data_IF_584721571974
#
_entry.id   IF_584721571974
#
_cell.length_a   1.000
_cell.length_b   1.000
_cell.length_c   1.000
_cell.angle_alpha   90.00
_cell.angle_beta   90.00
_cell.angle_gamma   90.00
#
_symmetry.space_group_name_H-M   'P 1'
#
loop_
_entity.id
_entity.type
_entity.pdbx_description
1 polymer ?
#
# COMPACT_ATOMS: atom_id res chain seq x y z
N UNK A 1 1.82 -7.48 0.38
CA UNK A 1 0.82 -7.62 -0.60
C UNK A 1 1.72 -9.03 -2.35
N UNK A 2 0.44 -9.41 -2.82
CA UNK A 2 0.79 -10.23 -4.00
C UNK A 2 1.26 -9.18 -5.16
N UNK A 3 1.21 -8.32 -4.90
CA UNK A 3 1.12 -6.92 -6.30
C UNK A 3 2.73 -6.49 -6.21
N UNK A 4 2.89 -6.10 -7.20
CA UNK A 4 3.65 -4.89 -8.20
C UNK A 4 3.11 -4.18 -8.59
N UNK A 5 3.58 -2.50 -8.76
CA UNK A 5 3.74 -1.86 -9.44
C UNK A 5 4.28 -1.99 -11.25
N UNK A 6 3.15 -1.75 -11.91
CA UNK A 6 3.98 -1.99 -13.24
C UNK A 6 3.79 -0.70 -13.96
N UNK A 7 3.24 0.29 -13.48
CA UNK A 7 2.76 1.43 -14.31
C UNK A 7 2.28 3.13 -12.71
N UNK A 8 3.05 3.55 -13.02
CA UNK A 8 2.92 4.84 -12.32
C UNK A 8 3.22 6.30 -13.44
N UNK A 9 1.80 7.20 -12.96
CA UNK A 9 1.57 8.17 -13.86
C UNK A 9 1.30 9.24 -12.78
N UNK A 10 2.24 10.18 -12.70
CA UNK A 10 1.99 11.37 -12.00
C UNK A 10 1.35 12.81 -12.37
N UNK A 11 0.36 13.17 -11.94
CA UNK A 11 -0.75 14.23 -12.20
C UNK A 11 -0.93 15.43 -11.73
N UNK A 12 -0.01 16.51 -12.60
CA UNK A 12 0.13 17.47 -11.61
C UNK A 12 -0.88 18.71 -12.24
N UNK A 13 -1.70 18.94 -11.48
CA UNK A 13 -2.62 20.50 -11.71
C UNK A 13 -1.50 21.92 -10.93
N UNK A 14 -1.09 22.79 -11.80
CA UNK A 14 -0.06 23.85 -11.20
C UNK A 14 -0.04 25.06 -12.02
N UNK A 15 -0.39 26.43 -11.35
CA UNK A 15 -0.54 27.57 -11.68
C UNK A 15 1.16 28.18 -11.35
N UNK A 16 1.75 28.85 -12.63
CA UNK A 16 3.14 29.37 -12.40
C UNK A 16 2.74 30.70 -12.07
N UNK A 17 3.10 31.43 -11.53
CA UNK A 17 2.86 33.26 -11.47
C UNK A 17 3.57 33.63 -12.93
N UNK A 18 2.71 34.43 -13.20
CA UNK A 18 2.86 35.20 -14.31
C UNK A 18 4.10 36.03 -14.55
N UNK A 19 4.96 36.16 -13.53
CA UNK A 19 5.92 37.70 -13.53
C UNK A 19 6.79 36.22 -13.84
N UNK A 20 6.93 34.84 -14.02
CA UNK A 20 8.32 34.08 -14.08
C UNK A 20 8.57 34.23 -16.18
N UNK A 21 9.98 34.52 -15.82
CA UNK A 21 10.60 34.08 -16.33
C UNK A 21 10.44 32.66 -17.58
N UNK A 22 10.06 32.52 -18.98
CA UNK A 22 9.36 30.97 -19.55
C UNK A 22 11.23 30.31 -19.75
N UNK A 23 10.98 29.00 -19.78
CA UNK A 23 12.29 28.26 -19.85
C UNK A 23 13.35 28.28 -18.74
N UNK A 24 13.71 29.23 -18.53
CA UNK A 24 14.46 29.44 -17.30
C UNK A 24 13.66 28.97 -15.85
N UNK A 25 12.59 29.27 -15.54
CA UNK A 25 11.46 28.93 -14.26
C UNK A 25 11.44 27.47 -14.48
N UNK A 26 11.54 26.23 -13.74
CA UNK A 26 10.91 25.07 -13.69
C UNK A 26 10.94 24.50 -12.65
N UNK A 27 9.87 22.94 -12.80
CA UNK A 27 9.54 22.64 -11.36
C UNK A 27 9.92 21.19 -11.83
N UNK A 28 11.21 20.56 -11.18
CA UNK A 28 11.52 19.46 -10.65
C UNK A 28 10.82 19.04 -10.12
N UNK A 29 10.64 17.06 -10.04
CA UNK A 29 9.89 16.13 -9.47
C UNK A 29 10.52 14.82 -9.05
N UNK A 30 11.02 14.95 -8.01
CA UNK A 30 11.66 13.29 -7.26
C UNK A 30 10.70 12.47 -6.35
N UNK A 31 11.27 11.78 -6.89
CA UNK A 31 10.46 10.52 -5.91
C UNK A 31 11.79 9.54 -5.14
N UNK A 32 11.18 9.86 -4.06
CA UNK A 32 12.56 8.89 -2.86
C UNK A 32 13.82 9.26 -3.16
N UNK A 33 13.64 10.54 -3.43
CA UNK A 33 15.03 11.84 -3.25
C UNK A 33 15.68 11.53 -4.85
N UNK A 34 15.24 10.75 -6.00
CA UNK A 34 15.40 10.27 -7.51
C UNK A 34 15.24 11.26 -8.12
N UNK A 35 15.07 12.22 -9.14
CA UNK A 35 15.24 12.85 -9.93
C UNK A 35 14.23 12.26 -11.23
N UNK A 36 13.07 12.32 -10.93
CA UNK A 36 12.05 11.76 -12.51
C UNK A 36 11.90 12.72 -13.29
N UNK A 37 12.23 13.93 -13.39
CA UNK A 37 11.83 14.98 -14.33
C UNK A 37 11.85 16.22 -14.12
N UNK A 38 11.72 16.82 -15.07
CA UNK A 38 11.98 18.40 -14.95
C UNK A 38 10.85 19.17 -16.15
N UNK A 39 9.78 19.85 -15.05
CA UNK A 39 8.64 20.44 -16.14
C UNK A 39 9.06 21.51 -16.55
N UNK A 40 9.55 22.17 -17.35
CA UNK A 40 9.71 23.63 -17.66
C UNK A 40 8.68 24.48 -17.32
N UNK A 41 8.84 25.89 -17.53
CA UNK A 41 7.32 26.62 -16.95
C UNK A 41 7.50 26.98 -18.85
N UNK A 42 6.96 27.41 -19.52
CA UNK A 42 6.09 28.23 -20.98
C UNK A 42 5.49 29.17 -20.82
N UNK A 43 5.42 29.91 -22.01
CA UNK A 43 4.92 31.26 -21.58
C UNK A 43 3.52 31.51 -21.94
N UNK A 44 3.07 29.74 -22.39
CA UNK A 44 1.54 29.77 -22.54
C UNK A 44 1.13 29.37 -21.22
N UNK A 45 1.83 29.20 -19.95
CA UNK A 45 1.41 28.66 -18.83
C UNK A 45 1.38 29.60 -17.81
N UNK A 46 1.83 30.61 -17.74
CA UNK A 46 1.85 31.37 -17.32
C UNK A 46 0.54 32.59 -16.78
N UNK A 47 0.12 32.60 -15.38
CA UNK A 47 -0.47 33.06 -14.46
C UNK A 47 -1.85 32.11 -15.14
N UNK A 48 -1.70 30.70 -15.82
CA UNK A 48 -2.62 29.97 -16.01
C UNK A 48 -2.81 28.19 -15.47
N UNK A 49 -3.95 27.53 -14.93
CA UNK A 49 -3.82 26.56 -14.76
C UNK A 49 -3.51 25.75 -15.52
N UNK A 50 -2.38 24.93 -15.02
CA UNK A 50 -1.78 23.95 -16.46
C UNK A 50 -1.98 22.36 -15.69
N UNK A 51 -2.35 21.52 -15.96
CA UNK A 51 -2.33 19.96 -16.14
C UNK A 51 -0.82 19.20 -16.88
N UNK A 52 -0.56 18.89 -16.23
CA UNK A 52 0.91 18.02 -16.73
C UNK A 52 1.08 16.45 -16.16
N UNK A 53 1.38 15.74 -17.29
CA UNK A 53 1.39 13.92 -16.91
C UNK A 53 2.57 13.63 -16.87
N UNK A 54 3.27 13.14 -15.65
CA UNK A 54 4.84 12.86 -15.99
C UNK A 54 5.08 11.28 -15.39
N UNK A 55 5.41 10.04 -16.37
CA UNK A 55 5.41 8.63 -15.78
C UNK A 55 6.48 9.13 -15.30
N UNK A 56 6.37 7.92 -13.85
CA UNK A 56 7.15 7.46 -13.26
C UNK A 56 7.69 6.36 -13.21
N UNK A 57 9.23 6.00 -12.76
CA UNK A 57 9.56 4.70 -13.22
C UNK A 57 8.83 3.89 -12.16
N UNK A 58 8.40 2.78 -12.10
CA UNK A 58 7.37 1.87 -11.18
C UNK A 58 8.85 1.32 -9.72
N UNK A 59 10.04 1.54 -11.05
CA UNK A 59 11.48 0.46 -9.98
C UNK A 59 11.81 1.09 -8.95
N UNK A 60 11.36 2.94 -8.88
CA UNK A 60 11.36 3.69 -7.56
C UNK A 60 10.61 3.41 -6.65
N UNK A 61 9.42 3.19 -6.81
CA UNK A 61 8.48 3.03 -5.98
C UNK A 61 8.61 1.70 -4.73
N UNK A 62 8.81 1.90 -3.53
CA UNK A 62 8.74 1.08 -2.15
C UNK A 62 7.60 1.36 -1.43
N UNK A 63 7.20 0.61 -0.21
CA UNK A 63 6.32 0.36 0.55
C UNK A 63 6.01 2.30 0.71
N UNK A 64 6.66 2.71 1.33
CA UNK A 64 7.00 4.15 1.67
C UNK A 64 7.40 5.34 0.41
N UNK A 65 6.32 6.33 0.00
CA UNK A 65 7.12 6.60 -0.93
C UNK A 65 6.95 8.40 -0.27
N UNK A 66 7.93 9.15 -1.13
CA UNK A 66 7.92 10.21 -0.88
C UNK A 66 8.19 11.07 -2.08
N UNK A 67 6.91 11.99 -2.42
CA UNK A 67 6.95 13.10 -3.88
C UNK A 67 7.63 14.23 -3.13
N UNK A 68 8.67 14.52 -3.82
CA UNK A 68 9.17 16.19 -3.80
C UNK A 68 9.02 16.68 -4.88
N UNK A 69 8.81 18.10 -4.46
CA UNK A 69 8.58 19.12 -5.90
C UNK A 69 9.48 20.25 -5.36
N UNK A 70 10.29 20.93 -6.36
CA UNK A 70 11.11 21.76 -6.22
C UNK A 70 10.93 22.61 -7.44
N UNK A 71 10.65 23.84 -7.34
CA UNK A 71 10.18 24.80 -7.79
C UNK A 71 11.74 25.90 -7.83
N UNK A 72 11.88 26.28 -8.87
CA UNK A 72 12.79 27.12 -9.51
C UNK A 72 12.41 28.12 -10.33
N UNK A 73 12.41 29.06 -9.77
CA UNK A 73 11.77 30.13 -10.02
C UNK A 73 12.82 31.55 -10.49
N UNK A 74 12.57 32.20 -11.80
CA UNK A 74 13.70 33.41 -12.40
C UNK A 74 12.24 34.81 -12.71
N UNK A 75 12.48 35.71 -12.57
CA UNK A 75 11.93 36.78 -12.75
C UNK A 75 12.66 38.00 -13.75
N UNK A 76 13.92 37.64 -13.68
CA UNK A 76 14.87 38.99 -14.13
C UNK A 76 16.27 38.01 -14.55
N UNK A 77 16.60 38.21 -15.80
CA UNK A 77 18.57 37.40 -15.78
C UNK A 77 18.71 37.85 -15.39
N UNK A 78 19.48 38.88 -14.59
CA UNK A 78 20.77 39.75 -14.09
C UNK A 78 19.81 40.23 -12.60
N UNK A 79 20.88 40.01 -11.09
CA UNK A 79 20.27 40.34 -10.25
C UNK A 79 18.77 40.55 -9.79
N UNK A 80 18.57 38.63 -9.36
CA UNK A 80 17.15 38.79 -8.90
C UNK A 80 16.99 38.62 -7.24
N UNK A 81 15.93 38.85 -6.49
CA UNK A 81 15.86 39.04 -5.36
C UNK A 81 15.12 37.36 -4.67
N UNK A 82 15.58 36.24 -4.17
CA UNK A 82 15.04 35.35 -3.84
C UNK A 82 13.84 35.13 -3.45
N UNK A 83 14.27 36.22 -2.40
CA UNK A 83 13.12 36.51 -1.66
C UNK A 83 11.79 37.24 -2.26
N UNK A 84 11.42 37.74 -3.63
CA UNK A 84 10.05 38.30 -4.69
C UNK A 84 9.21 37.54 -3.96
N UNK A 85 8.24 38.26 -4.08
CA UNK A 85 6.43 37.70 -3.39
C UNK A 85 6.45 37.60 -5.12
N UNK A 86 7.02 37.63 -6.47
CA UNK A 86 6.54 37.37 -7.59
C UNK A 86 6.99 35.62 -8.04
N UNK A 87 8.08 35.42 -7.22
CA UNK A 87 8.48 33.82 -7.35
C UNK A 87 7.69 32.75 -6.57
N UNK A 88 6.60 32.21 -7.65
CA UNK A 88 5.54 31.34 -7.06
C UNK A 88 5.03 30.45 -7.83
N UNK A 89 4.90 29.28 -7.33
CA UNK A 89 4.27 28.36 -8.09
C UNK A 89 3.09 27.38 -7.47
N UNK A 90 1.92 27.54 -7.77
CA UNK A 90 1.27 26.78 -7.24
C UNK A 90 0.56 25.44 -7.66
N UNK A 91 0.32 24.50 -6.25
CA UNK A 91 0.12 23.67 -6.88
C UNK A 91 -1.13 22.93 -6.50
N UNK A 92 -2.49 22.72 -7.61
CA UNK A 92 -3.69 22.24 -7.23
C UNK A 92 -3.12 21.03 -6.69
N UNK A 93 -4.70 20.72 -5.85
CA UNK A 93 -4.87 19.95 -4.81
C UNK A 93 -5.59 18.51 -5.64
N UNK A 94 -6.18 18.69 -6.93
CA UNK A 94 -6.20 17.62 -7.67
C UNK A 94 -5.19 17.04 -8.65
N UNK A 95 -4.08 17.23 -7.47
CA UNK A 95 -2.89 16.19 -8.04
C UNK A 95 -2.95 15.19 -7.76
N UNK A 96 -2.24 14.10 -7.96
CA UNK A 96 -2.38 12.66 -7.81
C UNK A 96 -0.97 11.67 -8.36
N UNK A 97 -0.88 10.65 -7.81
CA UNK A 97 -0.73 9.43 -8.58
C UNK A 97 -1.41 8.40 -9.20
N UNK A 98 -1.17 7.99 -9.98
CA UNK A 98 -1.93 6.61 -10.23
C UNK A 98 -0.82 5.65 -10.45
N UNK A 99 -1.16 4.59 -10.10
CA UNK A 99 -0.71 3.05 -10.13
C UNK A 99 -1.64 2.46 -10.72
N UNK A 100 -0.89 1.48 -11.32
CA UNK A 100 -1.04 0.65 -12.39
C UNK A 100 -0.44 -0.78 -11.38
N UNK A 101 -1.26 -1.95 -10.83
CA UNK A 101 -0.56 -3.01 -10.00
C UNK A 101 -0.68 -4.37 -11.20
N UNK A 102 -0.12 -5.36 -10.76
CA UNK A 102 -0.06 -6.35 -11.29
C UNK A 102 -0.23 -7.77 -9.95
N UNK A 103 -1.08 -8.22 -10.07
CA UNK A 103 -0.65 -9.38 -8.59
C UNK A 103 -0.23 -10.19 -9.14
N UNK A 104 1.03 -11.00 -7.91
CA UNK A 104 1.91 -11.53 -8.64
C UNK A 104 1.40 -13.46 -7.73
N UNK A 105 1.67 -14.39 -9.01
CA UNK A 105 1.63 -15.96 -8.38
C UNK A 105 2.30 -16.54 -6.81
N UNK A 106 2.04 -15.46 -5.97
CA UNK A 106 3.17 -16.06 -4.79
C UNK A 106 2.59 -17.56 -4.36
N UNK A 107 3.49 -18.50 -4.66
CA UNK A 107 2.83 -19.51 -3.51
C UNK A 107 3.46 -19.35 -2.28
N UNK A 108 1.58 -19.70 -1.67
CA UNK A 108 1.50 -19.33 0.05
C UNK A 108 2.75 -20.27 0.44
N UNK A 109 3.72 -20.04 1.54
CA UNK A 109 4.33 -20.57 2.28
C UNK A 109 4.11 -20.09 3.65
N UNK A 110 4.69 -21.06 4.64
CA UNK A 110 5.16 -20.91 6.19
C UNK A 110 6.29 -19.50 6.07
N UNK A 111 7.19 -19.70 5.10
CA UNK A 111 8.32 -19.31 5.32
C UNK A 111 8.04 -17.71 5.03
N UNK A 112 6.89 -17.45 4.64
CA UNK A 112 6.64 -16.16 4.35
C UNK A 112 5.46 -15.78 5.29
N UNK A 113 5.44 -15.91 6.12
CA UNK A 113 4.69 -15.64 7.62
C UNK A 113 5.01 -14.13 8.21
N UNK A 114 3.84 -13.29 8.32
CA UNK A 114 2.53 -13.65 8.55
C UNK A 114 1.26 -13.53 7.27
N UNK A 115 2.77 -12.90 6.27
CA UNK A 115 1.46 -13.01 4.71
C UNK A 115 1.10 -14.84 4.59
N UNK A 116 -0.04 -14.60 4.01
CA UNK A 116 -0.99 -13.93 3.50
C UNK A 116 -1.94 -13.04 4.82
N UNK A 117 -2.26 -13.71 5.75
CA UNK A 117 -2.69 -13.84 6.69
C UNK A 117 -2.79 -12.22 7.36
N UNK A 118 -1.94 -11.17 7.53
CA UNK A 118 -1.64 -9.93 8.00
C UNK A 118 -0.19 -9.40 6.79
N UNK A 119 -0.77 -8.34 6.06
CA UNK A 119 0.21 -7.71 5.59
C UNK A 119 0.93 -6.42 6.47
N UNK A 120 1.84 -6.51 6.45
CA UNK A 120 2.17 -4.66 7.62
C UNK A 120 2.37 -3.64 6.44
N UNK A 121 2.07 -3.67 5.11
CA UNK A 121 2.06 -2.98 4.43
C UNK A 121 0.74 -2.49 4.09
N UNK A 122 -0.22 -3.18 4.00
CA UNK A 122 -1.59 -2.73 4.35
C UNK A 122 -2.05 -2.07 5.38
N UNK A 123 -2.81 -0.82 5.25
CA UNK A 123 -3.57 0.44 5.84
C UNK A 123 -4.65 0.11 6.16
N UNK A 124 -5.51 -0.94 5.69
CA UNK A 124 -7.03 -1.25 5.76
C UNK A 124 -6.99 -2.28 7.12
N UNK A 125 -8.18 -2.39 7.53
CA UNK A 125 -8.56 -3.04 9.01
C UNK A 125 -8.64 -4.41 8.35
N UNK A 126 -7.82 -5.21 9.48
CA UNK A 126 -7.22 -6.72 8.97
C UNK A 126 -8.53 -7.36 9.42
N UNK A 127 -9.06 -8.68 8.34
CA UNK A 127 -9.96 -9.66 8.75
C UNK A 127 -9.82 -10.80 8.68
N UNK A 128 -9.67 -11.48 9.71
CA UNK A 128 -8.75 -12.82 9.80
C UNK A 128 -9.93 -13.58 10.51
N UNK A 129 -10.68 -14.45 9.69
CA UNK A 129 -11.73 -15.58 10.42
C UNK A 129 -10.96 -16.64 11.11
N UNK A 130 -11.39 -16.96 12.31
CA UNK A 130 -11.12 -18.25 13.09
C UNK A 130 -12.49 -18.89 12.74
N UNK A 131 -11.57 -20.48 12.05
CA UNK A 131 -12.52 -21.61 12.23
C UNK A 131 -12.49 -22.33 12.74
N UNK A 132 -13.43 -23.33 13.66
CA UNK A 132 -13.36 -24.32 14.49
C UNK A 132 -14.63 -25.44 13.48
N UNK A 133 -14.58 -26.67 14.38
CA UNK A 133 -15.98 -27.49 13.82
C UNK A 133 -17.30 -27.98 14.55
N UNK A 134 -17.14 -26.51 15.67
CA UNK A 134 -18.35 -26.11 16.26
C UNK A 134 -17.29 -25.79 17.76
N UNK A 135 -18.57 -25.35 18.86
CA UNK A 135 -17.60 -24.82 20.12
C UNK A 135 -16.44 -25.12 20.54
N UNK A 136 -15.91 -24.38 20.68
CA UNK A 136 -14.21 -25.28 21.27
C UNK A 136 -14.36 -25.19 22.36
N UNK A 137 -13.54 -25.91 22.73
CA UNK A 137 -13.21 -26.43 24.48
C UNK A 137 -12.28 -24.97 24.86
N UNK A 138 -12.09 -25.52 26.38
CA UNK A 138 -11.08 -24.53 26.85
C UNK A 138 -9.37 -24.44 26.17
N UNK A 139 -8.98 -25.56 25.58
CA UNK A 139 -7.52 -25.39 25.21
C UNK A 139 -7.46 -24.91 23.60
N UNK A 140 -8.96 -25.16 22.86
CA UNK A 140 -8.65 -24.54 21.40
C UNK A 140 -9.27 -22.76 21.73
N UNK A 141 -10.11 -22.69 22.60
CA UNK A 141 -10.41 -21.32 23.16
C UNK A 141 -8.79 -20.42 23.56
N UNK A 142 -8.37 -20.72 24.45
CA UNK A 142 -6.66 -20.77 24.61
C UNK A 142 -5.82 -20.60 23.27
N UNK A 143 -5.76 -21.42 22.89
CA UNK A 143 -4.93 -21.08 21.49
C UNK A 143 -5.50 -20.43 20.49
N UNK A 144 -6.41 -19.93 20.11
CA UNK A 144 -7.09 -18.55 19.65
C UNK A 144 -7.09 -17.31 19.81
N UNK A 145 -7.19 -17.64 21.44
CA UNK A 145 -6.84 -16.25 21.72
C UNK A 145 -5.03 -15.93 22.26
N UNK A 146 -4.00 -16.59 21.78
CA UNK A 146 -3.03 -16.58 21.77
C UNK A 146 -2.61 -16.10 19.82
N UNK A 147 -3.10 -16.82 19.34
CA UNK A 147 -3.16 -16.22 18.16
C UNK A 147 -3.54 -14.87 17.92
N UNK A 148 -4.95 -14.43 18.63
CA UNK A 148 -6.01 -13.34 18.19
C UNK A 148 -4.86 -12.38 18.47
N UNK A 149 -4.28 -12.14 19.76
CA UNK A 149 -3.07 -11.50 20.52
C UNK A 149 -2.40 -11.03 19.63
N UNK A 150 -1.37 -11.92 18.98
CA UNK A 150 -0.50 -11.84 18.37
C UNK A 150 -0.98 -11.08 17.28
N UNK A 151 -2.04 -11.22 16.60
CA UNK A 151 -2.25 -10.66 14.85
C UNK A 151 -2.70 -9.22 15.69
N UNK A 152 -3.54 -8.85 16.78
CA UNK A 152 -4.28 -8.04 17.12
C UNK A 152 -2.87 -6.95 17.50
N UNK A 153 -1.84 -7.38 18.15
CA UNK A 153 -0.58 -6.73 18.58
C UNK A 153 0.12 -6.08 17.66
N UNK A 154 -0.01 -6.70 16.00
CA UNK A 154 1.13 -6.00 14.98
C UNK A 154 -0.05 -5.30 13.98
N UNK A 155 -1.32 -5.19 14.71
CA UNK A 155 -2.43 -4.34 13.35
C UNK A 155 -2.62 -2.84 14.43
N UNK A 156 -1.84 -2.53 15.04
CA UNK A 156 -1.76 -1.35 15.50
C UNK A 156 -3.06 -0.59 15.44
N UNK A 157 -3.09 0.75 14.70
CA UNK A 157 -4.06 1.75 14.82
C UNK A 157 -5.23 1.14 13.47
N UNK A 158 -5.31 0.31 13.06
CA UNK A 158 -5.30 -0.38 11.66
C UNK A 158 -6.89 -1.04 12.05
N UNK A 159 -6.98 -1.43 13.45
CA UNK A 159 -7.86 -2.47 14.25
C UNK A 159 -7.76 -4.09 13.07
N UNK A 160 -8.45 -4.65 14.09
CA UNK A 160 -8.28 -6.26 13.66
C UNK A 160 -9.39 -6.91 14.26
N UNK A 161 -10.21 -7.70 12.80
CA UNK A 161 -11.13 -8.18 13.06
C UNK A 161 -10.61 -9.77 13.07
N UNK A 162 -11.61 -10.80 13.92
CA UNK A 162 -11.28 -11.85 14.01
C UNK A 162 -13.02 -12.52 14.03
N UNK A 163 -13.81 -12.53 12.52
CA UNK A 163 -14.74 -13.77 12.71
C UNK A 163 -14.84 -15.06 13.21
N UNK A 164 -15.79 -15.54 14.08
CA UNK A 164 -15.81 -16.68 14.14
C UNK A 164 -16.90 -17.27 13.69
N UNK A 165 -15.96 -18.83 12.43
CA UNK A 165 -16.92 -19.83 12.03
C UNK A 165 -17.04 -21.43 12.72
N UNK A 166 -18.00 -21.44 12.65
CA UNK A 166 -18.16 -23.24 12.84
C UNK A 166 -18.47 -23.82 11.73
N UNK A 167 -17.59 -24.63 11.30
CA UNK A 167 -18.25 -25.67 10.10
C UNK A 167 -18.41 -25.28 8.90
N UNK A 168 -18.03 -23.92 8.45
CA UNK A 168 -17.79 -23.37 7.37
C UNK A 168 -17.35 -22.81 6.64
N UNK A 169 -16.56 -23.11 5.35
CA UNK A 169 -15.53 -22.90 4.88
C UNK A 169 -15.61 -20.79 4.29
N UNK A 170 -14.54 -19.96 4.93
CA UNK A 170 -14.48 -19.16 4.90
C UNK A 170 -14.19 -18.30 3.41
N UNK A 171 -14.78 -17.71 2.40
CA UNK A 171 -14.68 -16.85 1.44
C UNK A 171 -13.27 -16.26 1.69
N UNK A 172 -12.24 -15.99 2.39
CA UNK A 172 -10.81 -15.68 2.26
C UNK A 172 -9.78 -16.34 3.13
N UNK A 173 -8.44 -16.18 3.44
CA UNK A 173 -7.68 -16.59 4.17
C UNK A 173 -8.47 -16.57 5.56
N UNK A 174 -8.29 -17.75 6.56
CA UNK A 174 -8.26 -18.00 7.29
C UNK A 174 -7.74 -18.64 8.52
N UNK A 175 -7.69 -18.57 9.41
CA UNK A 175 -7.11 -19.74 10.53
C UNK A 175 -7.79 -20.85 11.38
N UNK A 176 -7.47 -22.07 10.81
CA UNK A 176 -8.72 -23.33 11.22
C UNK A 176 -7.93 -23.62 12.47
N UNK A 177 -8.73 -23.99 13.55
CA UNK A 177 -8.36 -24.16 14.96
C UNK A 177 -8.83 -26.07 14.83
N UNK A 178 -8.10 -26.98 14.81
CA UNK A 178 -8.60 -28.21 14.34
C UNK A 178 -7.89 -29.68 15.38
N UNK A 179 -8.85 -30.41 16.21
CA UNK A 179 -7.95 -31.80 16.41
C UNK A 179 -8.51 -32.82 15.75
N UNK A 180 -7.60 -34.29 16.24
CA UNK A 180 -8.02 -35.51 15.26
C UNK A 180 -9.80 -35.40 15.40
N UNK A 181 -10.31 -35.56 16.05
CA UNK A 181 -12.07 -35.59 16.69
C UNK A 181 -12.85 -34.62 16.76
N UNK A 182 -12.20 -33.40 16.07
CA UNK A 182 -12.94 -32.47 16.27
C UNK A 182 -12.53 -31.48 14.62
N UNK A 183 -13.08 -31.98 13.57
CA UNK A 183 -12.44 -31.28 12.10
C UNK A 183 -13.56 -30.40 11.42
N UNK A 184 -13.87 -29.19 10.96
CA UNK A 184 -14.81 -28.78 10.09
C UNK A 184 -14.34 -30.01 8.78
N UNK A 185 -15.70 -30.02 8.53
CA UNK A 185 -15.89 -30.90 6.86
C UNK A 185 -15.43 -30.63 5.84
N UNK A 186 -14.90 -29.98 5.54
CA UNK A 186 -13.75 -29.28 4.66
C UNK A 186 -12.26 -30.04 4.65
N UNK A 187 -12.01 -30.45 6.02
CA UNK A 187 -10.73 -30.93 6.23
C UNK A 187 -10.80 -32.60 6.95
N UNK A 188 -12.32 -33.07 6.63
CA UNK A 188 -12.47 -34.56 6.51
C UNK A 188 -11.60 -35.94 6.23
N UNK A 189 -10.95 -35.26 5.25
CA UNK A 189 -9.80 -36.42 4.66
C UNK A 189 -8.82 -35.87 5.14
N UNK A 190 -8.16 -34.78 5.81
CA UNK A 190 -6.77 -34.43 6.53
C UNK A 190 -6.40 -35.42 7.24
N UNK A 191 -5.12 -35.92 6.90
CA UNK A 191 -4.40 -36.73 7.72
C UNK A 191 -4.19 -36.55 9.20
N UNK A 192 -4.80 -37.58 9.99
CA UNK A 192 -4.37 -37.59 11.97
C UNK A 192 -2.95 -36.93 11.99
N UNK A 193 -2.74 -36.06 12.60
CA UNK A 193 -1.67 -35.43 13.39
C UNK A 193 -1.17 -36.13 14.98
N UNK A 194 -0.06 -36.60 14.62
CA UNK A 194 0.39 -36.89 16.25
C UNK A 194 0.82 -36.29 17.32
N UNK A 195 1.11 -35.29 17.21
CA UNK A 195 1.64 -33.71 17.87
C UNK A 195 1.02 -32.58 17.34
N UNK A 196 1.21 -31.47 17.91
CA UNK A 196 0.58 -29.92 17.72
C UNK A 196 1.75 -29.91 16.12
N UNK A 197 0.68 -29.15 15.04
CA UNK A 197 1.18 -29.02 14.23
C UNK A 197 0.61 -27.26 13.76
N UNK A 198 1.45 -27.05 12.83
CA UNK A 198 0.76 -25.76 12.05
C UNK A 198 1.58 -26.29 10.53
N UNK A 199 0.33 -25.67 9.54
CA UNK A 199 0.67 -25.77 8.42
C UNK A 199 0.01 -25.17 7.42
N UNK A 200 0.37 -24.49 6.35
CA UNK A 200 -0.64 -23.90 5.23
C UNK A 200 -1.48 -24.94 4.59
N UNK A 201 -2.87 -24.91 3.59
CA UNK A 201 -3.16 -25.51 3.00
C UNK A 201 -3.95 -24.59 2.18
N UNK A 202 -3.80 -24.88 0.68
CA UNK A 202 -4.13 -24.11 -0.20
C UNK A 202 -5.55 -25.06 -0.29
N UNK A 203 -7.16 -24.22 -0.10
CA UNK A 203 -8.18 -24.60 -0.31
C UNK A 203 -8.85 -24.16 -1.82
N UNK A 204 -9.11 -24.89 -2.83
CA UNK A 204 -9.27 -24.90 -3.84
C UNK A 204 -10.81 -23.68 -4.02
#
# INVERSE_FOLDING_TARGET
SDEVVTKAMLNLEYTPSPSLLPVQSQLKVYLNDELMGVLPVTKEQLGKKTLAQMPINPLFITDFNRVRLEFVGHYQDVCENPASTTLWLDVGRSSGLDLTYQTLNVKNDLSHFPVPFFDPRDNRTNTLPMVFAGAPDVELQQASAIVASWFGSRSGWRGQNFPVLYNQLPDRNAIVFATNDKRPDFLRDHPAVKAPVIEMINHP
#
